data_IF_743175687580
#
_entry.id   IF_743175687580
#
_cell.length_a   1.000
_cell.length_b   1.000
_cell.length_c   1.000
_cell.angle_alpha   90.00
_cell.angle_beta   90.00
_cell.angle_gamma   90.00
#
_symmetry.space_group_name_H-M   'P 1'
#
loop_
_entity.id
_entity.type
_entity.pdbx_description
1 polymer ?
#
# COMPACT_ATOMS: atom_id res chain seq x y z
N UNK A 1 2.26 -8.54 26.17
CA UNK A 1 2.20 -9.06 24.52
C UNK A 1 3.05 -7.78 23.90
N UNK A 2 4.01 -7.74 23.87
CA UNK A 2 4.77 -6.34 23.30
C UNK A 2 5.57 -6.68 21.88
N UNK A 3 5.15 -5.65 21.15
CA UNK A 3 5.61 -6.05 19.37
C UNK A 3 6.96 -5.89 19.20
N UNK A 4 7.64 -6.46 18.94
CA UNK A 4 9.46 -5.41 18.96
C UNK A 4 8.98 -5.09 17.71
N UNK A 5 9.48 -3.86 17.41
CA UNK A 5 9.68 -2.97 16.09
C UNK A 5 11.10 -3.30 15.14
N UNK A 6 11.70 -3.80 15.53
CA UNK A 6 12.89 -4.18 14.84
C UNK A 6 13.35 -5.02 14.32
N UNK A 7 12.25 -6.06 13.41
CA UNK A 7 12.73 -7.22 12.80
C UNK A 7 12.74 -7.13 11.34
N UNK A 8 13.99 -7.07 10.77
CA UNK A 8 14.67 -7.38 9.41
C UNK A 8 14.24 -8.58 9.03
N UNK A 9 12.77 -8.70 8.71
CA UNK A 9 12.32 -9.62 8.31
C UNK A 9 12.81 -10.12 6.46
N UNK A 10 13.89 -10.80 6.54
CA UNK A 10 14.24 -11.94 5.43
C UNK A 10 12.99 -12.63 4.75
N UNK A 11 13.36 -13.21 3.10
CA UNK A 11 11.60 -13.66 3.06
C UNK A 11 11.87 -15.06 3.69
N UNK A 12 11.18 -15.50 4.22
CA UNK A 12 10.48 -17.20 4.00
C UNK A 12 8.95 -16.65 3.39
N UNK A 13 8.88 -17.31 2.36
CA UNK A 13 7.50 -17.23 1.90
C UNK A 13 6.61 -17.96 2.70
N UNK A 14 5.39 -16.72 2.73
CA UNK A 14 4.18 -16.33 3.22
C UNK A 14 3.64 -15.01 3.52
N UNK A 15 4.16 -14.36 4.46
CA UNK A 15 4.02 -13.16 4.73
C UNK A 15 4.74 -12.25 4.86
N UNK A 16 4.63 -10.99 4.58
CA UNK A 16 5.68 -9.48 5.18
C UNK A 16 4.73 -8.29 4.79
N UNK A 17 4.98 -7.46 6.32
CA UNK A 17 4.28 -6.32 6.49
C UNK A 17 4.74 -5.30 6.17
N UNK A 18 5.24 -4.30 5.18
CA UNK A 18 5.73 -3.34 4.59
C UNK A 18 5.20 -2.06 5.17
N UNK A 19 4.31 -2.06 5.09
CA UNK A 19 3.66 -0.66 6.00
C UNK A 19 2.51 -1.23 7.16
N UNK A 20 2.02 -0.51 8.15
CA UNK A 20 1.26 -0.42 9.04
C UNK A 20 0.64 1.08 9.77
N UNK A 21 -0.40 1.15 9.69
CA UNK A 21 -0.72 2.38 10.69
C UNK A 21 -2.39 2.11 10.79
N UNK A 22 -3.12 3.26 11.40
CA UNK A 22 -4.53 3.14 11.74
C UNK A 22 -5.48 3.18 10.65
N UNK A 23 -5.00 3.58 9.83
CA UNK A 23 -5.62 4.08 8.59
C UNK A 23 -5.17 2.87 6.93
N UNK A 24 -4.09 2.75 7.06
CA UNK A 24 -3.69 1.50 6.54
C UNK A 24 -2.60 0.64 6.42
N UNK A 25 -3.12 -0.88 6.23
CA UNK A 25 -2.00 -2.03 6.77
C UNK A 25 -1.46 -2.52 4.81
N UNK A 26 -0.33 -2.53 4.58
CA UNK A 26 0.25 -3.19 3.01
C UNK A 26 1.05 -4.26 3.81
N UNK A 27 0.70 -4.94 3.09
CA UNK A 27 1.05 -6.55 3.47
C UNK A 27 2.27 -7.08 1.63
N UNK A 28 2.40 -7.90 1.81
CA UNK A 28 2.54 -9.03 0.35
C UNK A 28 1.55 -9.53 0.31
N UNK A 29 0.54 -9.58 0.49
CA UNK A 29 -0.46 -10.25 0.11
C UNK A 29 -2.38 -9.41 -0.04
N UNK A 30 -2.61 -7.93 0.64
CA UNK A 30 -3.24 -7.68 0.78
C UNK A 30 -2.87 -5.88 1.18
N UNK A 31 -3.86 -5.30 0.97
CA UNK A 31 -3.91 -3.81 0.94
C UNK A 31 -5.27 -3.65 2.25
N UNK A 32 -5.02 -3.28 3.20
CA UNK A 32 -6.04 -2.73 4.09
C UNK A 32 -6.62 -1.72 4.33
N UNK A 33 -7.61 -0.86 4.13
CA UNK A 33 -8.22 0.56 4.25
C UNK A 33 -9.19 0.52 5.53
N UNK A 34 -9.67 1.42 5.94
CA UNK A 34 -10.59 1.56 6.82
C UNK A 34 -12.23 1.08 6.26
N UNK A 35 -11.93 1.02 4.43
CA UNK A 35 -13.41 0.75 3.65
C UNK A 35 -13.21 -0.44 3.85
N UNK A 36 -12.37 -1.11 3.19
CA UNK A 36 -12.05 -2.87 2.79
C UNK A 36 -10.58 -3.41 2.85
N UNK A 37 -10.56 -4.59 2.71
CA UNK A 37 -9.29 -4.99 2.72
C UNK A 37 -9.44 -5.32 0.77
N UNK A 38 -7.96 -5.30 0.28
CA UNK A 38 -7.66 -5.51 -1.30
C UNK A 38 -6.61 -6.74 -1.54
N UNK A 39 -7.23 -7.70 -2.36
CA UNK A 39 -5.98 -8.48 -2.63
C UNK A 39 -5.11 -7.84 -3.66
N UNK A 40 -3.49 -7.87 -3.09
CA UNK A 40 -2.50 -7.22 -4.06
C UNK A 40 -2.93 -8.07 -5.40
N UNK A 41 -2.62 -9.11 -5.60
CA UNK A 41 -3.13 -9.72 -7.01
C UNK A 41 -4.16 -9.30 -7.71
N UNK A 42 -5.14 -8.35 -6.77
CA UNK A 42 -6.33 -8.21 -7.85
C UNK A 42 -6.60 -6.79 -8.19
N UNK A 43 -5.55 -6.27 -7.59
CA UNK A 43 -5.04 -4.61 -7.90
C UNK A 43 -4.33 -4.30 -9.20
N UNK A 44 -5.02 -3.96 -10.44
CA UNK A 44 -4.93 -3.26 -11.21
C UNK A 44 -4.21 -1.97 -11.74
N UNK A 45 -3.73 -1.12 -12.49
CA UNK A 45 -3.59 -0.13 -12.52
C UNK A 45 -3.47 1.31 -11.05
N UNK A 46 -2.42 0.61 -10.71
CA UNK A 46 -2.08 1.42 -9.22
C UNK A 46 -1.32 2.23 -10.06
N UNK A 47 -2.08 3.73 -9.21
CA UNK A 47 -1.51 5.18 -9.77
C UNK A 47 -1.66 5.96 -8.68
N UNK A 48 -1.11 7.35 -8.42
CA UNK A 48 -0.24 8.49 -7.51
C UNK A 48 -1.28 9.68 -8.47
N UNK A 49 -2.39 10.17 -8.00
CA UNK A 49 -3.51 11.17 -8.08
C UNK A 49 -2.82 12.53 -7.35
N UNK A 50 -2.55 13.27 -7.95
CA UNK A 50 -1.73 14.33 -7.22
C UNK A 50 -3.04 15.55 -7.51
N UNK A 51 -3.77 16.19 -6.55
CA UNK A 51 -4.43 17.44 -6.36
C UNK A 51 -3.39 18.19 -6.53
N UNK A 52 -3.63 19.12 -7.67
CA UNK A 52 -2.54 20.31 -7.60
C UNK A 52 -3.63 21.80 -7.60
N UNK A 53 -4.23 21.72 -6.60
CA UNK A 53 -5.41 23.30 -6.17
C UNK A 53 -4.78 23.71 -5.59
N UNK A 54 -4.77 25.04 -5.38
CA UNK A 54 -4.26 26.16 -4.25
C UNK A 54 -4.68 25.68 -2.91
N UNK A 55 -4.62 24.66 -2.70
CA UNK A 55 -4.82 23.70 -1.34
C UNK A 55 -3.52 23.03 -0.61
N UNK A 56 -3.57 22.11 0.62
CA UNK A 56 -2.05 21.34 0.79
C UNK A 56 -2.30 19.88 -0.17
N UNK A 57 -1.16 19.87 -0.92
CA UNK A 57 -1.25 18.81 -2.05
C UNK A 57 -1.59 17.55 -1.78
N UNK A 58 -2.62 17.05 -1.93
CA UNK A 58 -3.43 16.40 -2.05
C UNK A 58 -3.35 14.81 -2.25
N UNK A 59 -2.60 13.81 -1.85
CA UNK A 59 -2.22 12.91 -2.76
C UNK A 59 -2.77 11.70 -2.37
N UNK A 60 -2.72 11.07 -3.73
CA UNK A 60 -3.64 9.43 -3.57
C UNK A 60 -3.29 8.37 -4.39
N UNK A 61 -3.30 7.40 -3.58
CA UNK A 61 -2.93 6.13 -4.52
C UNK A 61 -4.35 5.66 -4.57
N UNK A 62 -4.69 5.14 -5.79
CA UNK A 62 -5.50 4.93 -6.59
C UNK A 62 -5.76 3.55 -7.26
N UNK A 63 -6.26 2.31 -7.31
CA UNK A 63 -6.44 1.10 -8.36
C UNK A 63 -7.53 1.03 -8.61
N UNK A 64 -7.62 0.12 -9.87
CA UNK A 64 -8.61 -0.67 -10.13
C UNK A 64 -8.75 -2.55 -9.30
N UNK A 65 -9.97 -2.12 -8.93
CA UNK A 65 -10.21 -3.69 -8.27
C UNK A 65 -11.48 -3.96 -9.08
N UNK A 66 -11.91 -5.37 -9.60
CA UNK A 66 -12.70 -5.93 -10.29
C UNK A 66 -13.49 -5.13 -11.24
N UNK A 67 -12.99 -3.87 -11.82
CA UNK A 67 -13.21 -3.16 -12.89
C UNK A 67 -13.92 -1.75 -12.37
N UNK A 68 -13.57 -1.38 -11.00
CA UNK A 68 -14.12 -0.28 -10.22
C UNK A 68 -12.67 0.35 -9.53
N UNK A 69 -12.65 1.71 -9.94
CA UNK A 69 -11.54 2.66 -9.25
C UNK A 69 -11.87 2.24 -7.75
N UNK A 70 -10.83 2.47 -7.00
CA UNK A 70 -10.31 2.18 -5.55
C UNK A 70 -9.53 2.88 -5.04
N UNK A 71 -9.70 4.05 -4.30
CA UNK A 71 -8.95 5.04 -3.10
C UNK A 71 -8.52 4.06 -2.26
N UNK A 72 -7.16 3.69 -2.26
CA UNK A 72 -6.42 2.58 -1.31
C UNK A 72 -5.96 3.78 -0.12
N UNK A 73 -5.16 5.14 -0.38
CA UNK A 73 -5.03 5.90 0.94
C UNK A 73 -4.88 6.91 0.12
N UNK A 74 -4.90 8.34 1.14
CA UNK A 74 -5.00 9.58 0.52
C UNK A 74 -4.48 10.33 1.75
N UNK A 75 -3.40 11.54 1.36
CA UNK A 75 -3.09 12.21 2.79
C UNK A 75 -2.36 13.23 1.97
N UNK A 76 -2.02 14.66 2.95
CA UNK A 76 -1.95 15.96 2.60
C UNK A 76 -0.19 15.21 3.33
N UNK A 77 -0.01 14.66 4.15
CA UNK A 77 1.79 13.89 4.55
C UNK A 77 2.55 13.75 3.34
N UNK A 78 3.46 14.67 2.54
CA UNK A 78 3.78 13.70 1.94
C UNK A 78 4.72 12.89 2.23
N UNK A 79 5.85 12.63 3.72
CA UNK A 79 6.48 11.73 4.04
C UNK A 79 5.86 10.49 4.65
N UNK A 80 4.52 10.49 4.81
CA UNK A 80 3.81 9.27 4.69
C UNK A 80 2.97 9.02 3.69
N UNK A 81 2.91 9.70 2.71
CA UNK A 81 2.37 9.37 1.24
C UNK A 81 3.97 8.40 0.73
N UNK A 82 4.88 8.87 0.61
CA UNK A 82 5.78 8.57 0.29
C UNK A 82 6.17 7.39 0.86
N UNK A 83 6.28 6.82 2.17
CA UNK A 83 6.62 5.21 3.03
C UNK A 83 5.28 4.32 2.32
N UNK A 84 4.06 4.82 2.59
CA UNK A 84 2.86 3.94 1.82
C UNK A 84 3.12 3.48 0.47
N UNK A 85 3.85 4.42 -0.73
CA UNK A 85 3.73 4.11 -1.70
C UNK A 85 5.04 3.10 -2.22
N UNK A 86 5.83 3.27 -1.53
CA UNK A 86 6.91 2.65 -1.62
C UNK A 86 6.66 1.04 -0.79
N UNK A 87 6.14 0.83 -0.04
CA UNK A 87 5.42 -0.56 0.69
C UNK A 87 4.45 -0.89 -0.32
N UNK A 88 3.77 0.11 -1.32
CA UNK A 88 3.02 -0.71 -2.50
C UNK A 88 4.01 -1.18 -3.66
N UNK A 89 4.62 -0.26 -3.94
CA UNK A 89 5.74 -0.63 -4.93
C UNK A 89 6.24 -2.35 -4.39
N UNK A 90 6.92 -2.05 -3.35
CA UNK A 90 7.35 -3.78 -2.79
C UNK A 90 6.44 -5.00 -2.91
N UNK A 91 5.15 -4.48 -2.38
CA UNK A 91 4.57 -6.13 -2.75
C UNK A 91 3.62 -6.09 -3.76
N UNK A 92 3.79 -4.99 -4.81
CA UNK A 92 3.52 -5.70 -5.96
C UNK A 92 4.55 -6.29 -6.84
N UNK A 93 5.97 -5.76 -6.19
CA UNK A 93 7.01 -6.22 -7.59
C UNK A 93 7.39 -8.03 -6.97
N UNK A 94 7.01 -7.71 -5.80
CA UNK A 94 6.81 -9.65 -5.02
C UNK A 94 5.93 -10.52 -5.65
N UNK A 95 4.71 -10.13 -5.94
CA UNK A 95 3.60 -10.39 -6.89
C UNK A 95 3.51 -10.50 -8.35
N UNK A 96 4.23 -9.90 -8.71
CA UNK A 96 4.75 -9.87 -10.34
C UNK A 96 5.71 -11.09 -10.74
N UNK A 97 6.83 -10.67 -9.50
CA UNK A 97 7.97 -12.05 -9.68
C UNK A 97 7.72 -13.44 -8.36
N UNK A 98 6.45 -13.89 -8.49
CA UNK A 98 6.16 -15.35 -7.61
C UNK A 98 7.80 -15.70 -7.41
N UNK A 99 8.71 -16.12 -7.88
CA UNK A 99 9.81 -16.64 -7.86
C UNK A 99 10.91 -16.08 -7.99
N UNK A 100 12.51 -16.12 -8.21
CA UNK A 100 13.31 -15.96 -8.76
C UNK A 100 13.82 -16.52 -9.72
#
# INVERSE_FOLDING_TARGET
MSIDRTSPSTPRCGWAVYYADRHIIVTSWYVQTPAARYRIPDLADVAVVLDTGRGPRWREIRAVHRGAEVVLFGTADRARFERVRRALIRALEINRSPFP
#
